data_IF_409144161669
#
_entry.id   IF_409144161669
#
_cell.length_a   1.000
_cell.length_b   1.000
_cell.length_c   1.000
_cell.angle_alpha   90.00
_cell.angle_beta   90.00
_cell.angle_gamma   90.00
#
_symmetry.space_group_name_H-M   'P 1'
#
loop_
_entity.id
_entity.type
_entity.pdbx_description
1 polymer ?
#
# COMPACT_ATOMS: atom_id res chain seq x y z
N UNK A 1 -9.61 41.59 -71.87
CA UNK A 1 -10.74 41.29 -71.20
C UNK A 1 -10.29 39.53 -70.76
N UNK A 2 -10.39 39.18 -69.39
CA UNK A 2 -9.73 38.05 -69.03
C UNK A 2 -9.09 37.68 -68.05
N UNK A 3 -9.64 37.88 -67.01
CA UNK A 3 -9.16 38.09 -65.32
C UNK A 3 -9.20 36.16 -65.04
N UNK A 4 -7.90 36.01 -64.78
CA UNK A 4 -7.65 34.48 -64.36
C UNK A 4 -7.43 34.60 -62.79
N UNK A 5 -8.90 34.10 -62.31
CA UNK A 5 -8.84 34.04 -60.74
C UNK A 5 -8.43 32.62 -60.27
N UNK A 6 -6.89 32.75 -59.93
CA UNK A 6 -6.60 31.65 -58.45
C UNK A 6 -7.14 31.34 -56.98
N UNK A 7 -8.21 30.51 -57.20
CA UNK A 7 -8.29 30.10 -56.35
C UNK A 7 -7.86 29.16 -55.47
N UNK A 8 -7.39 30.29 -54.08
CA UNK A 8 -6.66 29.59 -53.33
C UNK A 8 -7.60 28.05 -52.02
N UNK A 9 -7.22 26.91 -52.60
CA UNK A 9 -8.06 26.31 -51.29
C UNK A 9 -7.53 26.07 -50.01
N UNK A 10 -7.53 26.91 -49.12
CA UNK A 10 -6.72 26.42 -47.83
C UNK A 10 -7.20 25.14 -47.21
N UNK A 11 -6.36 24.11 -47.25
CA UNK A 11 -7.01 22.93 -46.70
C UNK A 11 -6.52 23.25 -44.79
N UNK A 12 -7.75 23.25 -44.56
CA UNK A 12 -7.55 23.51 -42.86
C UNK A 12 -7.42 21.91 -42.20
N UNK A 13 -6.03 21.45 -42.04
CA UNK A 13 -6.00 20.45 -41.57
C UNK A 13 -6.29 19.96 -40.23
N UNK A 14 -7.26 19.46 -39.56
CA UNK A 14 -7.51 19.13 -38.37
C UNK A 14 -6.83 18.49 -37.82
N UNK A 15 -5.84 18.28 -37.40
CA UNK A 15 -4.69 18.19 -36.43
C UNK A 15 -5.53 17.48 -35.10
N UNK A 16 -5.84 16.39 -35.32
CA UNK A 16 -6.26 15.43 -34.21
C UNK A 16 -5.62 15.82 -32.84
N UNK A 17 -6.10 16.46 -31.99
CA UNK A 17 -4.80 16.37 -30.80
C UNK A 17 -5.64 15.21 -29.90
N UNK A 18 -4.72 14.06 -30.18
CA UNK A 18 -4.65 12.60 -29.56
C UNK A 18 -3.66 12.74 -28.76
N UNK A 19 -4.54 13.22 -27.18
CA UNK A 19 -4.03 13.71 -26.31
C UNK A 19 -3.40 12.65 -25.92
N UNK A 20 -2.17 12.02 -25.65
CA UNK A 20 -1.35 11.17 -24.90
C UNK A 20 -2.19 10.66 -24.19
N UNK A 21 -1.97 9.02 -23.87
CA UNK A 21 -2.49 8.52 -22.84
C UNK A 21 -2.21 8.86 -21.44
N UNK A 22 -2.88 8.87 -20.55
CA UNK A 22 -2.43 9.39 -19.18
C UNK A 22 -1.75 7.95 -18.65
N UNK A 23 -0.82 7.93 -18.68
CA UNK A 23 0.26 7.24 -18.06
C UNK A 23 0.48 7.16 -16.67
N UNK A 24 0.25 6.17 -15.95
CA UNK A 24 -0.05 6.12 -14.36
C UNK A 24 0.59 4.72 -13.75
N UNK A 25 0.80 5.05 -12.42
CA UNK A 25 1.14 3.88 -11.27
C UNK A 25 0.95 3.72 -10.27
N UNK A 26 0.60 2.91 -9.48
CA UNK A 26 0.70 2.90 -7.99
C UNK A 26 2.25 3.70 -7.46
N UNK A 27 1.69 4.12 -6.60
CA UNK A 27 3.48 4.77 -5.96
C UNK A 27 3.56 4.54 -4.75
N UNK A 28 2.88 4.57 -3.79
CA UNK A 28 2.74 4.06 -2.17
C UNK A 28 1.06 3.47 -1.67
N UNK A 29 0.81 2.69 -0.78
CA UNK A 29 -0.01 2.11 -0.18
C UNK A 29 0.00 1.93 1.13
N UNK A 30 -1.32 1.71 2.06
CA UNK A 30 -1.07 0.76 3.23
C UNK A 30 -2.65 0.88 3.53
N UNK A 31 -2.60 -0.11 4.94
CA UNK A 31 -4.23 -0.42 5.64
C UNK A 31 -3.98 0.20 6.55
N UNK A 32 -3.24 1.43 6.85
CA UNK A 32 -3.27 2.40 8.08
C UNK A 32 -2.88 3.65 7.62
N UNK A 33 -3.79 4.71 7.64
CA UNK A 33 -3.15 6.09 7.00
C UNK A 33 -3.21 7.58 7.53
N UNK A 34 -4.22 7.45 9.22
CA UNK A 34 -4.41 8.60 9.54
C UNK A 34 -5.88 9.36 9.66
N UNK A 35 -6.09 8.92 8.27
CA UNK A 35 -7.82 8.98 7.84
C UNK A 35 -8.99 8.40 8.44
N UNK A 36 -9.58 8.88 9.27
CA UNK A 36 -10.63 8.44 9.63
C UNK A 36 -12.11 8.01 8.75
N UNK A 37 -11.95 8.93 7.56
CA UNK A 37 -13.26 8.93 6.80
C UNK A 37 -12.61 8.92 5.29
N UNK A 38 -13.52 8.36 4.43
CA UNK A 38 -13.33 8.78 2.82
C UNK A 38 -12.65 9.91 2.50
N UNK A 39 -11.39 10.33 2.08
CA UNK A 39 -10.90 11.14 1.55
C UNK A 39 -10.34 10.98 -0.25
N UNK A 40 -10.24 12.04 -1.06
CA UNK A 40 -9.70 12.11 -2.23
C UNK A 40 -8.55 13.44 -2.19
N UNK A 41 -8.00 13.07 -2.86
CA UNK A 41 -7.09 14.25 -3.18
C UNK A 41 -6.08 14.54 -3.98
N UNK A 42 -5.87 15.38 -5.01
CA UNK A 42 -5.24 15.79 -6.06
C UNK A 42 -3.92 16.69 -5.63
N UNK A 43 -2.35 16.11 -5.84
CA UNK A 43 -1.37 16.77 -5.70
C UNK A 43 -0.40 17.18 -6.70
N UNK A 44 -0.50 18.47 -6.37
CA UNK A 44 0.50 19.39 -7.97
C UNK A 44 1.22 19.65 -7.62
N UNK A 45 2.00 19.90 -6.17
CA UNK A 45 3.41 20.32 -5.83
C UNK A 45 4.29 19.65 -4.50
N UNK A 46 5.49 19.66 -4.55
CA UNK A 46 5.94 18.96 -3.58
C UNK A 46 5.61 19.43 -2.52
N UNK A 47 5.15 20.96 -1.99
CA UNK A 47 4.86 21.06 -0.91
C UNK A 47 3.23 20.47 -0.40
N UNK A 48 2.28 20.48 -1.36
CA UNK A 48 1.96 19.53 -0.90
C UNK A 48 1.69 18.23 -0.84
N UNK A 49 2.75 17.37 -1.96
CA UNK A 49 2.78 15.87 -1.13
C UNK A 49 3.52 15.45 0.31
N UNK A 50 4.80 17.18 0.80
CA UNK A 50 5.39 16.91 1.97
C UNK A 50 4.09 16.80 3.30
N UNK A 51 3.23 17.83 2.96
CA UNK A 51 1.91 17.69 3.63
C UNK A 51 1.47 17.05 4.27
N UNK A 52 0.56 16.21 3.22
CA UNK A 52 0.43 14.94 3.08
C UNK A 52 0.76 13.69 3.68
N UNK A 53 1.74 13.43 2.97
CA UNK A 53 2.84 12.72 3.47
C UNK A 53 2.78 12.58 5.23
N UNK A 54 3.54 13.89 5.64
CA UNK A 54 3.50 14.15 7.24
C UNK A 54 2.31 13.89 8.31
N UNK A 55 1.34 14.43 7.11
CA UNK A 55 -0.24 14.06 7.72
C UNK A 55 -0.38 12.46 8.06
N UNK A 56 -0.23 11.69 6.85
CA UNK A 56 -0.72 9.86 7.11
C UNK A 56 0.40 9.07 7.42
N UNK A 57 1.72 10.35 7.97
CA UNK A 57 2.54 9.11 8.55
C UNK A 57 2.80 10.03 9.91
N UNK A 58 2.74 10.77 10.32
CA UNK A 58 3.48 11.87 11.39
C UNK A 58 4.79 11.87 11.25
N UNK A 59 5.39 11.60 10.21
CA UNK A 59 7.00 12.44 9.87
C UNK A 59 7.24 13.20 9.49
N UNK A 60 8.60 14.19 8.95
CA UNK A 60 8.46 15.34 8.91
C UNK A 60 8.32 15.79 7.70
N UNK A 61 7.52 16.36 7.09
CA UNK A 61 7.07 16.66 5.84
C UNK A 61 8.20 16.96 4.65
N UNK A 62 9.61 17.13 5.04
CA UNK A 62 11.00 16.89 4.63
C UNK A 62 11.47 15.60 3.87
N UNK A 63 10.95 14.68 5.30
CA UNK A 63 11.50 13.12 4.68
C UNK A 63 10.33 12.40 3.23
N UNK A 64 9.58 13.25 2.89
CA UNK A 64 8.06 12.78 1.97
C UNK A 64 9.35 12.32 0.86
N UNK A 65 9.41 10.99 0.05
CA UNK A 65 10.12 11.30 -1.00
C UNK A 65 10.37 12.04 -2.31
N UNK A 66 11.39 12.11 -2.59
CA UNK A 66 12.05 13.11 -3.22
C UNK A 66 11.72 12.80 -5.63
N UNK A 67 11.75 11.60 -5.41
CA UNK A 67 12.17 11.01 -7.01
C UNK A 67 10.73 11.86 -8.03
N UNK A 68 9.82 12.54 -7.60
CA UNK A 68 8.76 13.10 -8.25
C UNK A 68 8.68 14.40 -9.33
N UNK A 69 8.77 14.04 -10.29
CA UNK A 69 9.17 15.32 -11.66
C UNK A 69 7.70 16.11 -11.26
N UNK A 70 7.63 16.96 -10.83
CA UNK A 70 6.40 17.89 -10.98
C UNK A 70 6.19 18.58 -11.88
N UNK A 71 6.63 19.08 -12.78
CA UNK A 71 7.00 19.54 -14.10
C UNK A 71 5.72 18.42 -15.59
N UNK A 72 5.78 17.28 -14.97
CA UNK A 72 5.78 16.32 -15.66
C UNK A 72 4.65 15.55 -14.91
N UNK A 73 4.64 15.71 -14.14
CA UNK A 73 3.87 14.47 -13.13
C UNK A 73 2.60 15.34 -12.20
N UNK A 74 1.97 14.25 -11.46
CA UNK A 74 1.21 14.64 -10.34
C UNK A 74 0.88 13.26 -9.40
N UNK A 75 0.39 13.66 -8.16
CA UNK A 75 0.25 12.36 -7.34
C UNK A 75 -1.35 12.19 -7.27
N UNK A 76 -2.02 11.18 -6.98
CA UNK A 76 -3.64 11.43 -6.67
C UNK A 76 -3.65 10.61 -5.16
N UNK A 77 -4.38 10.90 -4.45
CA UNK A 77 -4.52 10.06 -3.21
C UNK A 77 -5.90 9.91 -2.83
N UNK A 78 -5.92 8.22 -2.21
CA UNK A 78 -7.54 7.83 -2.41
C UNK A 78 -7.42 7.30 -0.97
N UNK A 79 -8.33 7.43 0.35
CA UNK A 79 -8.40 6.94 1.46
C UNK A 79 -10.12 6.36 1.67
N UNK A 80 -10.16 5.15 1.73
CA UNK A 80 -11.50 4.84 1.97
C UNK A 80 -12.40 4.61 3.69
N UNK A 81 -11.29 5.49 4.58
CA UNK A 81 -11.57 5.82 6.06
C UNK A 81 -11.58 4.34 6.68
N UNK A 82 -12.13 4.64 7.89
CA UNK A 82 -12.12 3.21 9.15
C UNK A 82 -12.47 2.14 8.49
N UNK A 83 -11.98 0.83 8.82
CA UNK A 83 -12.51 -0.64 8.61
C UNK A 83 -12.27 -1.19 10.00
N UNK A 84 -13.32 -1.77 10.56
CA UNK A 84 -13.40 -2.61 11.38
C UNK A 84 -12.37 -3.78 11.49
N UNK A 85 -11.90 -4.66 10.54
CA UNK A 85 -11.06 -5.45 10.30
C UNK A 85 -9.74 -5.88 9.02
N UNK A 86 -8.78 -6.42 9.35
CA UNK A 86 -7.95 -6.08 8.40
C UNK A 86 -8.63 -6.99 6.92
N UNK A 87 -8.16 -6.93 5.64
CA UNK A 87 -8.56 -7.13 4.68
C UNK A 87 -9.48 -6.68 3.82
N UNK A 88 -9.83 -5.40 4.01
CA UNK A 88 -10.48 -4.19 2.68
C UNK A 88 -8.44 -3.66 2.22
N UNK A 89 -9.02 -2.92 1.36
CA UNK A 89 -8.08 -2.42 0.75
C UNK A 89 -8.91 -1.05 -0.66
N UNK A 90 -7.56 -0.60 -1.21
CA UNK A 90 -7.95 0.31 -1.76
C UNK A 90 -7.31 0.32 -3.04
N UNK A 91 -7.48 0.09 -4.40
CA UNK A 91 -7.06 -0.20 -5.78
C UNK A 91 -7.47 0.86 -6.53
N UNK A 92 -6.49 1.64 -7.43
CA UNK A 92 -6.98 2.35 -8.55
C UNK A 92 -7.08 1.23 -9.67
N UNK A 93 -8.10 1.61 -10.64
CA UNK A 93 -7.93 0.65 -12.28
C UNK A 93 -7.73 1.61 -12.69
N UNK A 94 -8.50 2.91 -13.13
CA UNK A 94 -8.04 3.19 -14.45
C UNK A 94 -7.91 4.57 -14.08
N UNK A 95 -7.24 5.36 -14.72
CA UNK A 95 -7.29 6.81 -15.29
C UNK A 95 -7.37 7.02 -16.58
N UNK A 96 -8.52 8.08 -17.15
CA UNK A 96 -8.52 8.25 -18.16
C UNK A 96 -9.41 9.84 -18.73
N UNK A 97 -8.75 10.53 -19.70
CA UNK A 97 -9.65 11.58 -20.12
C UNK A 97 -10.58 11.28 -20.71
N UNK A 98 -11.90 11.75 -19.75
CA UNK A 98 -13.32 10.99 -20.56
C UNK A 98 -13.46 12.15 -21.38
N UNK A 99 -13.45 13.31 -21.39
CA UNK A 99 -13.63 14.37 -22.14
C UNK A 99 -12.91 15.29 -22.40
N UNK A 100 -12.57 16.37 -23.21
CA UNK A 100 -11.78 17.65 -23.07
C UNK A 100 -11.66 18.30 -21.33
N UNK A 101 -10.74 18.26 -21.08
CA UNK A 101 -10.72 18.92 -19.53
C UNK A 101 -11.38 17.75 -18.53
N UNK A 102 -11.68 16.65 -18.74
CA UNK A 102 -12.28 15.90 -17.89
C UNK A 102 -11.58 14.66 -17.39
N UNK A 103 -10.91 14.44 -16.62
CA UNK A 103 -10.24 13.13 -15.66
C UNK A 103 -10.92 12.44 -15.14
N UNK A 104 -11.13 10.72 -15.04
CA UNK A 104 -11.91 10.26 -14.46
C UNK A 104 -10.75 9.30 -13.63
N UNK A 105 -10.25 9.20 -12.37
CA UNK A 105 -10.30 8.54 -11.56
C UNK A 105 -11.10 6.80 -11.15
N UNK A 106 -11.48 6.45 -11.37
CA UNK A 106 -11.84 5.09 -11.14
C UNK A 106 -11.13 4.17 -10.04
N UNK A 107 -11.53 3.96 -8.84
CA UNK A 107 -10.88 2.97 -7.53
C UNK A 107 -11.71 2.07 -7.41
N UNK A 108 -11.71 0.83 -6.64
CA UNK A 108 -12.07 0.04 -6.07
C UNK A 108 -11.77 -0.54 -4.40
N UNK A 109 -12.63 -0.13 -3.60
CA UNK A 109 -12.82 -0.96 -2.33
C UNK A 109 -12.42 -2.40 -2.33
N UNK A 110 -11.96 -3.01 -2.37
CA UNK A 110 -11.71 -4.52 -1.70
C UNK A 110 -12.75 -5.15 -0.36
N UNK A 111 -13.42 -5.37 -0.63
CA UNK A 111 -13.98 -6.42 1.00
C UNK A 111 -13.43 -7.18 1.01
N UNK A 112 -13.25 -8.16 2.39
CA UNK A 112 -12.87 -9.24 2.88
C UNK A 112 -14.15 -10.04 2.19
N UNK A 113 -13.94 -11.26 1.61
CA UNK A 113 -14.80 -12.42 1.02
C UNK A 113 -15.57 -12.87 2.10
N UNK A 114 -16.77 -13.11 1.53
CA UNK A 114 -17.58 -14.30 2.63
C UNK A 114 -17.08 -15.45 3.25
N UNK A 115 -16.88 -15.11 4.59
CA UNK A 115 -16.41 -15.85 5.11
C UNK A 115 -14.95 -16.08 5.38
N UNK A 116 -14.27 -15.04 5.02
CA UNK A 116 -12.79 -15.34 4.79
C UNK A 116 -12.37 -14.79 6.76
N UNK A 117 -11.47 -15.33 6.96
CA UNK A 117 -10.88 -15.50 8.39
C UNK A 117 -9.85 -14.00 8.62
N UNK A 118 -10.22 -12.85 9.11
CA UNK A 118 -9.86 -12.23 8.90
C UNK A 118 -8.90 -11.57 10.44
N UNK A 119 -7.94 -10.40 10.72
CA UNK A 119 -7.59 -10.09 11.54
C UNK A 119 -8.65 -9.05 12.28
N UNK A 120 -9.08 -9.06 13.30
CA UNK A 120 -9.67 -8.41 14.25
C UNK A 120 -8.93 -6.99 14.58
N UNK A 121 -8.22 -6.44 13.68
CA UNK A 121 -7.46 -5.04 13.96
C UNK A 121 -8.34 -3.84 13.13
N UNK A 122 -8.47 -2.41 13.60
CA UNK A 122 -9.11 -1.13 12.78
C UNK A 122 -8.18 -0.69 12.08
N UNK A 123 -8.02 -0.60 10.79
CA UNK A 123 -7.57 -0.43 9.17
C UNK A 123 -8.29 0.99 8.90
N UNK A 124 -7.21 1.64 8.30
CA UNK A 124 -7.51 2.82 7.14
C UNK A 124 -6.92 2.42 6.02
N UNK A 125 -7.64 2.08 4.85
CA UNK A 125 -6.47 1.86 3.70
C UNK A 125 -6.65 3.11 2.97
N UNK A 126 -5.38 2.90 2.12
CA UNK A 126 -5.35 4.09 1.49
C UNK A 126 -4.19 3.86 -0.01
N UNK A 127 -4.37 4.26 -1.06
CA UNK A 127 -3.25 4.23 -1.95
C UNK A 127 -3.08 6.10 -2.41
N UNK A 128 -1.89 6.05 -2.69
CA UNK A 128 -1.32 6.99 -3.59
C UNK A 128 -1.09 6.42 -5.11
N UNK A 129 -1.40 7.04 -6.12
CA UNK A 129 -1.08 6.70 -7.21
C UNK A 129 -0.25 8.27 -8.19
N UNK A 130 0.94 7.90 -8.67
CA UNK A 130 1.91 8.70 -10.07
C UNK A 130 1.32 8.58 -11.20
N UNK A 131 0.84 9.67 -11.47
CA UNK A 131 0.87 9.92 -12.74
C UNK A 131 0.94 11.18 -14.18
N UNK A 132 1.16 10.97 -15.37
CA UNK A 132 1.42 12.23 -16.49
C UNK A 132 1.02 13.16 -15.75
N UNK A 133 1.43 14.51 -15.88
CA UNK A 133 0.41 15.60 -15.78
C UNK A 133 -0.28 15.70 -16.90
N UNK A 134 -1.48 15.97 -16.87
CA UNK A 134 -2.87 16.10 -17.45
C UNK A 134 -3.52 17.45 -17.41
N UNK A 135 -4.17 18.00 -18.11
CA UNK A 135 -5.16 19.27 -17.91
C UNK A 135 -6.25 18.79 -17.84
N UNK A 136 -7.12 19.22 -16.54
CA UNK A 136 -8.59 18.79 -16.52
C UNK A 136 -8.78 18.50 -15.34
N UNK A 137 -9.97 18.92 -14.47
CA UNK A 137 -10.44 18.45 -13.42
C UNK A 137 -10.71 17.05 -13.30
N UNK A 138 -9.80 16.35 -12.54
CA UNK A 138 -9.83 15.17 -11.44
C UNK A 138 -11.54 14.92 -10.79
N UNK A 139 -12.16 13.60 -11.58
CA UNK A 139 -13.49 13.04 -10.76
C UNK A 139 -12.88 11.84 -10.37
N UNK A 140 -13.67 11.23 -9.72
CA UNK A 140 -13.18 10.08 -8.83
C UNK A 140 -14.89 9.07 -8.77
N UNK A 141 -14.62 8.16 -9.31
CA UNK A 141 -15.27 7.13 -9.07
C UNK A 141 -15.20 5.18 -8.60
N UNK A 142 -16.03 5.44 -7.22
CA UNK A 142 -15.67 4.75 -6.65
C UNK A 142 -16.40 3.21 -6.39
N UNK A 143 -16.04 2.19 -6.65
CA UNK A 143 -17.24 0.82 -6.33
C UNK A 143 -16.42 0.13 -5.61
N UNK A 144 -17.03 -0.85 -4.90
CA UNK A 144 -16.89 -1.97 -3.58
C UNK A 144 -16.82 -3.64 -4.59
N UNK A 145 -16.04 -4.31 -4.22
CA UNK A 145 -15.78 -6.02 -4.48
C UNK A 145 -15.36 -6.38 -3.50
N UNK A 146 -16.25 -7.60 -3.16
CA UNK A 146 -15.82 -8.87 -2.26
C UNK A 146 -14.44 -9.79 -2.82
N UNK A 147 -13.10 -9.85 -1.64
CA UNK A 147 -12.43 -10.87 -2.51
C UNK A 147 -11.98 -10.06 -3.45
N UNK A 148 -10.47 -10.41 -4.35
CA UNK A 148 -9.30 -10.33 -4.94
C UNK A 148 -10.16 -9.15 -6.33
N UNK A 149 -9.48 -7.86 -6.38
CA UNK A 149 -9.32 -6.85 -7.83
C UNK A 149 -9.40 -8.35 -8.60
N UNK A 150 -10.22 -8.19 -9.40
CA UNK A 150 -10.38 -8.75 -10.72
C UNK A 150 -9.91 -8.41 -11.86
N UNK A 151 -8.55 -8.02 -12.22
CA UNK A 151 -7.91 -7.35 -13.29
C UNK A 151 -8.47 -7.71 -14.50
N UNK A 152 -8.85 -7.05 -15.54
CA UNK A 152 -9.35 -7.32 -16.99
C UNK A 152 -8.22 -7.83 -17.35
N UNK A 153 -8.04 -8.86 -17.93
CA UNK A 153 -6.83 -9.20 -18.81
C UNK A 153 -7.26 -8.77 -20.52
N UNK A 154 -6.37 -8.19 -21.13
CA UNK A 154 -6.81 -7.88 -22.43
C UNK A 154 -6.56 -9.17 -23.16
N UNK A 155 -7.81 -9.62 -23.98
CA UNK A 155 -7.78 -9.93 -25.05
C UNK A 155 -8.32 -11.51 -24.23
N UNK A 156 -8.58 -11.32 -23.33
CA UNK A 156 -9.97 -12.48 -23.06
C UNK A 156 -10.85 -12.56 -23.21
N UNK A 157 -12.20 -13.35 -23.56
CA UNK A 157 -13.25 -13.93 -23.78
C UNK A 157 -14.49 -12.96 -23.15
N UNK A 158 -14.51 -12.21 -21.98
CA UNK A 158 -15.19 -12.05 -21.18
C UNK A 158 -14.81 -10.80 -20.07
N UNK A 159 -15.90 -9.99 -19.30
CA UNK A 159 -15.80 -9.05 -18.51
C UNK A 159 -15.80 -9.40 -17.40
N UNK A 160 -16.64 -11.12 -16.89
CA UNK A 160 -16.30 -11.94 -15.91
C UNK A 160 -15.32 -12.73 -15.74
N UNK A 161 -14.82 -12.91 -16.82
CA UNK A 161 -13.42 -13.88 -16.24
C UNK A 161 -12.14 -13.15 -15.60
N UNK A 162 -12.21 -13.79 -14.24
CA UNK A 162 -11.45 -13.42 -13.28
C UNK A 162 -10.70 -14.51 -13.43
N UNK A 163 -9.54 -14.16 -14.72
CA UNK A 163 -8.37 -15.13 -14.72
C UNK A 163 -7.20 -14.87 -14.12
N UNK A 164 -6.33 -15.68 -13.33
CA UNK A 164 -5.03 -14.88 -12.55
C UNK A 164 -5.38 -14.00 -11.63
N UNK A 165 -4.93 -14.44 -9.96
CA UNK A 165 -4.49 -13.67 -9.28
C UNK A 165 -3.22 -12.80 -9.59
N UNK A 166 -3.67 -11.53 -10.13
CA UNK A 166 -2.76 -10.95 -9.82
C UNK A 166 -1.77 -10.28 -8.03
N UNK A 167 -1.53 -11.49 -7.61
CA UNK A 167 -0.78 -11.13 -6.70
C UNK A 167 -1.62 -11.71 -5.52
N UNK A 168 -1.52 -12.55 -4.66
CA UNK A 168 -2.17 -12.46 -3.05
C UNK A 168 -1.89 -11.14 -2.53
N UNK A 169 -2.69 -10.40 -2.88
CA UNK A 169 -2.97 -9.14 -2.08
C UNK A 169 -3.22 -9.63 -0.45
N UNK A 170 -1.97 -10.06 0.17
CA UNK A 170 -2.14 -10.41 1.45
C UNK A 170 -1.91 -8.41 1.54
N UNK A 171 -2.45 -7.96 2.10
CA UNK A 171 -2.86 -6.34 2.06
C UNK A 171 -1.30 -5.69 2.30
N UNK A 172 -0.73 -4.68 1.91
CA UNK A 172 0.59 -3.66 1.82
C UNK A 172 0.37 -2.94 2.44
N UNK A 173 0.90 -2.76 3.68
CA UNK A 173 0.75 -2.23 5.30
C UNK A 173 1.89 -2.10 5.16
N UNK A 174 2.43 -0.53 5.40
CA UNK A 174 2.30 0.30 6.61
C UNK A 174 1.49 1.19 5.80
N UNK A 175 1.13 2.48 6.77
CA UNK A 175 1.63 3.81 7.62
C UNK A 175 1.10 3.76 8.76
N UNK A 176 0.72 4.63 9.56
CA UNK A 176 1.23 5.03 10.87
C UNK A 176 0.33 6.10 11.92
N UNK A 177 -0.99 5.37 12.07
CA UNK A 177 -1.45 5.42 13.27
C UNK A 177 -0.87 4.63 14.47
N UNK A 178 -0.92 5.85 15.68
CA UNK A 178 -0.68 5.03 16.88
C UNK A 178 -1.25 3.80 17.53
N UNK A 179 -1.42 2.82 17.62
CA UNK A 179 -2.12 2.11 17.61
C UNK A 179 -1.72 2.21 19.26
N UNK A 180 -3.05 2.46 20.08
CA UNK A 180 -2.67 2.18 21.63
C UNK A 180 -3.62 0.89 21.59
N UNK A 181 -2.82 0.51 22.42
CA UNK A 181 -3.33 -1.02 23.25
C UNK A 181 -2.70 -1.10 24.77
N UNK A 182 -3.80 -1.63 25.32
CA UNK A 182 -4.43 -1.48 26.52
C UNK A 182 -5.06 -0.95 27.23
N UNK A 183 -5.39 -0.95 28.50
CA UNK A 183 -6.65 -0.13 28.95
C UNK A 183 -6.76 0.91 28.61
N UNK A 184 -7.30 1.71 27.66
CA UNK A 184 -7.38 3.51 27.31
C UNK A 184 -7.47 4.32 28.41
N UNK A 185 -7.86 4.03 29.52
CA UNK A 185 -7.90 5.01 30.56
C UNK A 185 -6.65 4.95 31.58
N UNK A 186 -5.99 4.05 31.61
CA UNK A 186 -4.63 4.18 32.13
C UNK A 186 -3.29 3.89 31.37
N UNK A 187 -2.78 4.82 31.68
CA UNK A 187 -1.32 5.53 30.49
C UNK A 187 -0.41 4.71 30.88
N UNK A 188 -0.20 3.94 32.33
CA UNK A 188 1.02 2.97 32.63
C UNK A 188 0.82 1.70 31.61
N UNK A 189 -0.13 1.25 31.35
CA UNK A 189 -0.55 0.38 30.01
C UNK A 189 -0.64 0.06 28.71
N UNK A 190 -1.20 1.76 28.35
CA UNK A 190 -1.19 2.16 27.18
C UNK A 190 -0.19 2.05 26.61
N UNK A 191 0.24 1.26 25.29
CA UNK A 191 1.70 1.43 24.58
C UNK A 191 1.33 2.24 23.32
N UNK A 192 2.01 3.40 23.21
CA UNK A 192 1.67 3.63 21.82
C UNK A 192 2.91 2.93 20.65
N UNK A 193 2.18 2.55 19.42
CA UNK A 193 3.15 1.80 18.26
C UNK A 193 2.61 1.89 17.09
N UNK A 194 3.05 2.02 16.36
CA UNK A 194 3.14 2.15 14.72
C UNK A 194 4.32 1.27 13.77
N UNK A 195 3.55 1.12 12.75
CA UNK A 195 5.05 0.63 11.53
C UNK A 195 5.74 2.03 11.04
N UNK A 196 7.11 1.21 10.98
CA UNK A 196 7.72 2.63 10.35
C UNK A 196 8.37 2.14 9.35
N UNK A 197 8.87 1.12 8.84
CA UNK A 197 9.19 0.55 7.13
C UNK A 197 8.55 -0.99 7.46
N UNK A 198 8.38 -1.83 6.50
CA UNK A 198 8.23 -3.40 5.76
C UNK A 198 8.87 -3.21 4.70
N UNK A 199 8.99 -4.73 3.93
CA UNK A 199 9.18 -5.19 3.07
C UNK A 199 9.19 -6.64 2.84
N UNK A 200 9.25 -7.06 1.44
CA UNK A 200 8.74 -8.84 1.24
C UNK A 200 10.03 -9.40 1.14
N UNK A 201 11.27 -8.65 0.78
CA UNK A 201 12.30 -8.92 0.43
C UNK A 201 14.03 -7.93 1.74
N UNK A 202 14.09 -9.04 2.19
CA UNK A 202 15.76 -8.75 2.91
C UNK A 202 16.88 -9.67 2.93
N UNK A 203 18.01 -8.79 2.80
CA UNK A 203 19.25 -9.62 2.49
C UNK A 203 19.38 -10.61 4.39
N UNK A 204 18.71 -10.52 5.46
CA UNK A 204 18.65 -11.01 6.34
C UNK A 204 17.78 -12.96 5.92
N UNK A 205 18.68 -13.39 6.14
CA UNK A 205 18.02 -14.95 5.90
C UNK A 205 18.06 -15.80 6.96
N UNK A 206 17.49 -15.31 8.39
CA UNK A 206 17.71 -15.86 9.23
C UNK A 206 16.74 -15.48 10.42
N UNK A 207 15.58 -15.94 11.07
CA UNK A 207 15.04 -15.59 11.76
C UNK A 207 15.51 -14.52 12.89
N UNK A 208 14.99 -13.69 12.86
CA UNK A 208 15.44 -12.59 13.57
C UNK A 208 14.37 -11.84 14.05
N UNK A 209 14.37 -11.05 15.77
CA UNK A 209 13.64 -10.47 16.33
C UNK A 209 14.70 -9.28 16.82
N UNK A 210 14.93 -8.27 16.72
CA UNK A 210 15.90 -6.96 17.18
C UNK A 210 15.06 -5.84 18.00
N UNK A 211 15.89 -5.38 19.22
CA UNK A 211 15.02 -3.64 19.64
C UNK A 211 16.22 -3.01 18.79
N UNK A 212 15.63 -2.06 18.76
CA UNK A 212 16.71 -0.80 18.13
C UNK A 212 16.47 0.49 19.30
N UNK A 213 17.80 1.12 19.97
CA UNK A 213 17.28 2.03 21.02
C UNK A 213 17.88 3.36 20.45
N UNK A 214 19.00 3.28 19.36
CA UNK A 214 19.66 4.19 18.70
C UNK A 214 19.84 4.85 17.28
N UNK A 215 19.78 5.56 17.02
CA UNK A 215 20.15 6.13 15.11
C UNK A 215 21.23 4.99 14.75
N UNK A 216 22.07 4.76 15.53
CA UNK A 216 23.31 3.73 15.25
C UNK A 216 22.71 2.24 14.69
N UNK A 217 22.04 1.72 15.38
CA UNK A 217 21.10 0.66 15.83
C UNK A 217 20.50 0.24 14.69
N UNK A 218 19.55 1.52 14.53
CA UNK A 218 18.25 1.82 13.24
C UNK A 218 19.23 1.44 11.73
N UNK A 219 20.78 2.55 11.59
CA UNK A 219 20.92 2.81 10.40
C UNK A 219 22.24 1.35 9.78
N UNK A 220 22.35 0.60 11.16
CA UNK A 220 22.93 -0.52 10.99
C UNK A 220 22.35 -1.74 10.44
N UNK A 221 20.69 -1.62 11.16
CA UNK A 221 20.03 -2.79 10.50
C UNK A 221 19.66 -2.12 9.61
N UNK A 222 19.44 -1.05 8.79
CA UNK A 222 19.26 -0.95 7.38
C UNK A 222 19.52 -1.46 6.79
N UNK A 223 21.41 -1.28 6.69
CA UNK A 223 22.23 -1.56 5.51
C UNK A 223 21.91 -3.16 5.67
N UNK A 224 22.39 -3.65 7.22
CA UNK A 224 22.49 -5.44 6.80
C UNK A 224 20.82 -5.35 6.26
N UNK A 225 19.39 -5.42 6.44
CA UNK A 225 18.55 -5.92 6.09
C UNK A 225 18.05 -5.17 4.52
N UNK A 226 18.95 -4.07 3.57
CA UNK A 226 18.15 -3.61 2.70
C UNK A 226 20.31 -3.75 1.58
N UNK A 227 20.59 -3.43 2.01
CA UNK A 227 21.84 -3.57 1.33
C UNK A 227 22.42 -2.24 0.87
N UNK A 228 21.36 -1.00 1.64
CA UNK A 228 21.32 0.26 1.10
C UNK A 228 22.90 0.75 2.58
N UNK A 229 23.48 1.92 1.72
CA UNK A 229 24.34 2.52 2.28
C UNK A 229 23.91 3.14 4.26
N UNK A 230 24.15 3.16 5.17
CA UNK A 230 23.71 2.97 6.66
C UNK A 230 22.81 5.02 6.06
N UNK A 231 23.86 5.41 5.64
CA UNK A 231 23.46 7.13 5.60
C UNK A 231 22.35 7.66 4.83
N UNK A 232 21.03 6.43 4.49
CA UNK A 232 20.18 6.52 3.44
C UNK A 232 19.18 6.25 3.99
N UNK A 233 19.33 5.37 5.27
CA UNK A 233 18.39 5.08 6.32
C UNK A 233 17.29 5.98 6.40
N UNK A 234 15.73 5.34 6.07
CA UNK A 234 14.34 6.61 6.50
C UNK A 234 14.62 7.54 7.97
N UNK A 235 14.53 8.30 8.24
CA UNK A 235 14.51 8.84 9.54
C UNK A 235 14.04 7.99 10.64
N UNK A 236 15.14 7.88 12.08
CA UNK A 236 14.64 6.49 12.90
C UNK A 236 13.71 7.31 13.83
N UNK A 237 13.22 6.58 15.19
CA UNK A 237 12.76 7.23 16.16
C UNK A 237 12.76 8.79 16.79
N UNK A 238 11.80 9.32 17.74
CA UNK A 238 12.19 10.19 18.60
C UNK A 238 13.29 9.31 19.71
N UNK A 239 14.20 9.08 19.49
CA UNK A 239 15.21 8.15 20.46
C UNK A 239 15.15 8.79 21.60
N UNK A 240 14.25 9.86 22.24
CA UNK A 240 14.43 10.18 23.60
C UNK A 240 12.82 9.59 24.49
N UNK A 241 12.00 9.11 23.06
CA UNK A 241 10.44 8.97 23.83
C UNK A 241 10.38 7.64 23.19
N UNK A 242 11.42 7.08 22.38
CA UNK A 242 10.59 6.00 21.42
C UNK A 242 11.95 4.47 21.12
N UNK A 243 11.50 3.72 20.63
CA UNK A 243 12.38 2.41 19.83
C UNK A 243 11.60 2.05 18.88
N UNK A 244 12.72 1.52 18.33
CA UNK A 244 12.22 0.72 17.14
C UNK A 244 12.19 -1.29 17.15
N UNK A 245 11.82 -2.28 16.76
CA UNK A 245 11.39 -3.47 17.02
C UNK A 245 11.79 -3.86 15.65
N UNK A 246 12.08 -4.62 15.04
CA UNK A 246 12.48 -5.07 14.00
C UNK A 246 12.29 -6.85 13.71
N UNK A 247 11.72 -7.44 12.68
CA UNK A 247 10.91 -8.37 12.73
C UNK A 247 11.16 -9.29 11.31
N UNK A 248 12.15 -10.19 11.18
CA UNK A 248 12.19 -10.93 10.26
C UNK A 248 11.48 -12.81 10.67
N UNK A 249 11.40 -12.76 9.22
CA UNK A 249 10.87 -14.48 8.81
C UNK A 249 11.27 -14.24 7.27
N UNK A 250 12.43 -15.34 7.74
CA UNK A 250 13.25 -15.64 5.82
C UNK A 250 12.44 -16.74 5.27
N UNK A 251 12.59 -17.00 3.97
CA UNK A 251 12.67 -18.07 3.38
C UNK A 251 10.52 -18.67 3.35
N UNK A 252 9.93 -17.54 3.25
CA UNK A 252 8.22 -17.21 3.09
C UNK A 252 7.92 -18.08 1.67
N UNK A 253 6.71 -18.60 1.29
CA UNK A 253 6.11 -18.31 -0.06
C UNK A 253 5.88 -17.11 -0.26
N UNK A 254 6.01 -16.38 -2.00
CA UNK A 254 5.85 -15.54 -2.49
C UNK A 254 4.38 -14.91 -2.26
N UNK A 255 4.04 -13.58 -1.81
CA UNK A 255 3.28 -12.85 -1.15
C UNK A 255 2.94 -13.18 0.51
N UNK A 256 3.39 -14.07 1.05
CA UNK A 256 3.79 -14.19 2.42
C UNK A 256 3.95 -12.76 2.96
N UNK A 257 3.68 -12.39 4.14
CA UNK A 257 3.54 -11.16 5.20
C UNK A 257 3.94 -11.46 6.33
N UNK A 258 4.68 -10.74 6.81
CA UNK A 258 5.24 -10.42 8.74
C UNK A 258 4.56 -9.25 8.99
N UNK A 259 3.71 -9.11 10.25
CA UNK A 259 3.16 -7.75 10.80
C UNK A 259 3.01 -8.16 12.33
N UNK A 260 2.98 -6.77 12.74
CA UNK A 260 2.91 -7.21 14.35
C UNK A 260 0.77 -6.85 14.58
N UNK A 261 0.33 -7.60 15.33
CA UNK A 261 -0.83 -7.38 15.80
C UNK A 261 -1.19 -6.62 16.76
N UNK A 262 -0.61 -6.83 17.89
CA UNK A 262 -0.40 -6.10 19.13
C UNK A 262 0.70 -5.93 19.88
N UNK A 263 0.89 -4.60 20.91
CA UNK A 263 2.40 -4.84 22.04
C UNK A 263 1.27 -4.44 22.97
N UNK A 264 1.84 -5.16 23.84
CA UNK A 264 0.90 -4.45 25.45
C UNK A 264 1.50 -5.42 26.44
N UNK A 265 1.56 -4.77 27.59
CA UNK A 265 1.69 -4.48 28.41
C UNK A 265 1.22 -5.85 29.54
N UNK A 266 1.62 -7.12 29.57
CA UNK A 266 1.30 -8.10 30.22
C UNK A 266 1.58 -8.15 31.82
N UNK A 267 2.16 -7.45 31.69
CA UNK A 267 2.57 -7.48 33.44
C UNK A 267 3.79 -6.61 33.50
N UNK A 268 4.16 -5.83 34.65
CA UNK A 268 4.89 -4.48 34.74
C UNK A 268 5.98 -5.22 34.48
N UNK A 269 6.90 -6.03 34.23
CA UNK A 269 8.36 -6.39 34.12
C UNK A 269 8.14 -6.93 32.28
N UNK A 270 6.67 -6.64 31.72
CA UNK A 270 7.09 -7.88 30.36
C UNK A 270 6.07 -6.98 29.57
N UNK A 271 6.16 -7.37 28.07
CA UNK A 271 5.75 -6.41 27.11
C UNK A 271 5.75 -7.47 26.10
N UNK A 272 4.14 -8.44 25.62
CA UNK A 272 4.29 -8.90 24.83
C UNK A 272 4.72 -8.29 23.58
N UNK A 273 4.92 -8.31 22.14
CA UNK A 273 5.00 -8.18 20.86
C UNK A 273 4.05 -9.94 20.20
N UNK A 274 2.94 -9.47 19.85
CA UNK A 274 1.83 -10.68 19.40
C UNK A 274 2.64 -10.12 17.54
N UNK A 275 2.97 -10.87 16.97
CA UNK A 275 2.97 -11.25 15.41
C UNK A 275 2.97 -12.22 14.66
N UNK A 276 1.98 -11.60 13.57
CA UNK A 276 1.29 -12.86 12.46
C UNK A 276 2.17 -12.97 11.18
N UNK A 277 2.38 -14.54 11.45
CA UNK A 277 3.15 -14.68 9.94
C UNK A 277 1.93 -15.20 8.74
N UNK A 278 1.36 -14.18 7.68
CA UNK A 278 0.67 -14.51 7.12
C UNK A 278 1.04 -15.43 6.02
N UNK A 279 0.87 -16.54 5.13
CA UNK A 279 1.29 -17.33 4.64
C UNK A 279 0.88 -17.23 3.34
N UNK A 280 1.03 -17.45 2.23
CA UNK A 280 0.39 -17.20 1.11
C UNK A 280 0.28 -18.56 0.85
N UNK A 281 -1.04 -18.92 0.21
CA UNK A 281 -1.89 -20.31 -0.75
C UNK A 281 -0.72 -20.83 -1.67
N UNK A 282 -1.03 -21.82 -1.94
CA UNK A 282 0.38 -22.79 -3.12
C UNK A 282 0.34 -22.50 -4.49
N UNK A 283 -0.47 -21.66 -5.19
CA UNK A 283 -0.52 -21.38 -6.29
C UNK A 283 -0.04 -20.18 -6.73
N UNK A 284 1.42 -19.96 -6.18
CA UNK A 284 2.01 -18.86 -6.86
C UNK A 284 2.90 -19.11 -7.89
N UNK A 285 3.00 -18.14 -9.23
CA UNK A 285 3.81 -19.03 -10.16
C UNK A 285 4.85 -18.02 -9.99
N UNK A 286 4.84 -17.70 -9.10
CA UNK A 286 7.01 -17.14 -8.38
C UNK A 286 6.95 -18.58 -7.32
N UNK A 287 8.12 -19.37 -7.75
CA UNK A 287 8.03 -20.20 -6.27
C UNK A 287 9.68 -19.87 -5.72
N UNK A 288 10.78 -19.08 -6.20
CA UNK A 288 11.61 -18.07 -4.98
C UNK A 288 11.27 -18.06 -4.00
N UNK A 289 11.80 -18.69 -2.43
CA UNK A 289 11.38 -18.10 -1.21
C UNK A 289 11.24 -16.66 -0.90
N UNK A 290 11.05 -16.26 -0.38
CA UNK A 290 11.00 -14.09 -0.38
C UNK A 290 11.45 -14.19 1.45
N UNK A 291 11.92 -12.73 1.49
CA UNK A 291 12.54 -12.98 2.73
C UNK A 291 11.49 -11.31 3.87
N UNK A 292 10.30 -11.70 4.11
CA UNK A 292 9.90 -10.95 4.36
C UNK A 292 9.87 -10.23 5.75
N UNK A 293 9.74 -8.79 6.02
CA UNK A 293 10.40 -7.98 7.62
C UNK A 293 9.14 -7.38 8.04
N UNK A 294 9.29 -6.29 8.96
CA UNK A 294 8.58 -5.88 9.54
C UNK A 294 9.22 -5.12 10.18
N UNK A 295 9.64 -3.49 10.46
CA UNK A 295 9.90 -3.22 11.63
C UNK A 295 8.87 -1.60 12.34
N UNK A 296 8.54 -1.31 13.23
CA UNK A 296 7.54 -0.84 14.52
C UNK A 296 8.45 -0.03 15.98
N UNK A 297 7.41 1.22 15.10
CA UNK A 297 8.22 2.23 16.32
C UNK A 297 7.21 2.14 16.99
N UNK A 298 7.88 2.49 18.41
CA UNK A 298 7.02 2.22 19.83
C UNK A 298 7.44 2.97 20.71
N UNK A 299 6.56 3.58 21.85
CA UNK A 299 6.74 3.95 22.98
C UNK A 299 7.87 3.40 23.56
N UNK A 300 9.18 4.25 24.43
CA UNK A 300 9.67 3.46 25.53
C UNK A 300 9.40 3.29 26.58
N UNK A 301 8.94 1.88 27.19
CA UNK A 301 8.45 2.01 27.91
C UNK A 301 8.82 0.51 28.95
N UNK A 302 9.28 0.53 30.06
CA UNK A 302 10.18 -0.26 30.69
C UNK A 302 9.54 -1.74 31.03
N UNK A 303 10.54 -3.02 30.88
CA UNK A 303 10.28 -4.10 30.97
C UNK A 303 10.79 -4.79 29.79
N UNK A 304 11.12 -5.78 29.88
CA UNK A 304 11.32 -7.15 28.98
C UNK A 304 10.05 -7.32 27.42
N UNK A 305 11.03 -7.32 26.31
CA UNK A 305 10.15 -7.10 25.44
C UNK A 305 10.28 -8.75 25.14
N UNK A 306 8.94 -9.34 25.11
CA UNK A 306 8.88 -10.84 24.64
C UNK A 306 8.22 -11.32 23.49
N UNK A 307 8.45 -11.99 22.40
CA UNK A 307 8.02 -11.86 21.01
C UNK A 307 7.54 -13.01 20.49
N UNK A 308 5.81 -12.92 20.68
CA UNK A 308 5.20 -13.97 20.65
C UNK A 308 4.79 -13.93 18.74
N UNK A 309 5.06 -15.47 18.47
CA UNK A 309 4.78 -15.18 16.69
C UNK A 309 3.23 -16.26 16.63
N UNK A 310 2.53 -16.08 15.52
CA UNK A 310 1.30 -16.53 15.44
C UNK A 310 1.33 -17.04 13.48
N UNK A 311 1.11 -18.09 12.98
CA UNK A 311 1.45 -18.65 12.02
C UNK A 311 -0.41 -18.47 11.11
N UNK A 312 -0.59 -17.79 10.59
CA UNK A 312 -1.90 -18.17 9.95
C UNK A 312 -1.79 -18.27 8.55
N UNK A 313 -2.23 -19.54 7.77
CA UNK A 313 -2.32 -19.90 6.67
C UNK A 313 -3.56 -18.89 6.26
N UNK A 314 -3.44 -18.11 5.25
CA UNK A 314 -4.23 -17.39 4.47
C UNK A 314 -4.95 -18.53 3.70
N UNK A 315 -6.44 -18.96 3.46
CA UNK A 315 -7.22 -19.73 2.98
C UNK A 315 -7.13 -19.51 1.61
N UNK A 316 -7.22 -20.55 0.51
CA UNK A 316 -7.25 -20.82 -0.70
C UNK A 316 -8.18 -20.14 -1.17
N UNK A 317 -8.88 -18.69 -1.65
CA UNK A 317 -10.31 -18.22 -2.28
C UNK A 317 -10.35 -19.19 -3.60
N UNK A 318 -11.18 -20.13 -3.28
CA UNK A 318 -11.62 -20.99 -4.84
C UNK A 318 -11.24 -19.69 -6.20
N UNK A 319 -11.13 -20.08 -7.41
CA UNK A 319 -11.37 -19.09 -8.44
C UNK A 319 -12.91 -18.65 -8.51
N UNK A 320 -13.23 -17.44 -8.70
CA UNK A 320 -14.53 -17.77 -9.21
C UNK A 320 -14.69 -18.45 -10.30
N UNK A 321 -15.87 -19.39 -10.28
CA UNK A 321 -16.32 -19.98 -11.90
C UNK A 321 -16.61 -19.12 -12.34
N UNK A 322 -16.34 -19.17 -13.64
CA UNK A 322 -16.43 -18.25 -15.01
C UNK A 322 -17.98 -18.76 -15.40
N UNK A 323 -19.16 -18.42 -15.12
CA UNK A 323 -20.43 -19.23 -15.93
C UNK A 323 -20.87 -18.52 -17.24
N UNK A 324 -20.00 -17.91 -17.40
CA UNK A 324 -20.01 -16.92 -19.06
C UNK A 324 -19.63 -18.05 -19.92
N UNK A 325 -19.57 -19.45 -19.67
CA UNK A 325 -19.53 -20.75 -21.16
C UNK A 325 -18.37 -20.19 -22.10
N UNK A 326 -17.41 -19.55 -21.93
CA UNK A 326 -16.17 -19.19 -23.01
C UNK A 326 -15.47 -20.71 -23.00
N UNK A 327 -15.09 -20.83 -24.13
CA UNK A 327 -13.89 -21.85 -24.14
C UNK A 327 -12.56 -21.68 -23.47
N UNK A 328 -12.05 -20.85 -23.69
CA UNK A 328 -10.79 -20.41 -23.40
C UNK A 328 -10.62 -19.47 -21.68
N UNK A 329 -11.76 -19.97 -20.89
CA UNK A 329 -11.51 -19.90 -19.52
C UNK A 329 -10.68 -21.04 -18.70
N UNK A 330 -9.65 -20.56 -17.70
CA UNK A 330 -8.42 -21.04 -17.55
C UNK A 330 -9.61 -22.28 -16.06
N UNK A 331 -9.89 -23.32 -16.47
CA UNK A 331 -10.81 -24.52 -15.07
C UNK A 331 -12.05 -24.65 -16.20
N UNK A 332 -12.67 -25.03 -17.39
CA UNK A 332 -12.86 -26.39 -18.17
C UNK A 332 -11.69 -26.77 -18.12
#
# INVERSE_FOLDING_TARGET
MGLLCASASAQLSWSSMTSSPIQWREYKSGLYGGVPVPRQLVMNTGAQWQRYWSEITGELPQSAPDDISWPQEQLIAIHIGQRPSAGYEVAVESIQTVRPGEIVVRYVEVTPAPGQMVAKVITSPWVVVRMTRAPGVVRFEGRTQPGPIARRIPGRCCDRCTGIPSNLVIGYLPVQYPKVMGDPFNPLYSIQWRTHSEGSESNIDRSRTQVLVTEGDWQKYWSESTGQPPHLAPKGADWNKEQLIAIHVPRLRPGSKVMVESIERVSAATIQVSYLVLTAPSRTAVTEPTNPWVVVRMDRSPGSLQFKRQDVAVPEVPPVRCDCGCSTCPGR
#
